data_IF_095255155190
#
_entry.id   IF_095255155190
#
_cell.length_a   1.000
_cell.length_b   1.000
_cell.length_c   1.000
_cell.angle_alpha   90.00
_cell.angle_beta   90.00
_cell.angle_gamma   90.00
#
_symmetry.space_group_name_H-M   'P 1'
#
loop_
_entity.id
_entity.type
_entity.pdbx_description
1 polymer ?
#
# COMPACT_ATOMS: atom_id res chain seq x y z
N UNK A 1 -3.77 30.16 1.51
CA UNK A 1 -5.05 29.09 1.56
C UNK A 1 -5.31 28.89 0.18
N UNK A 2 -5.18 27.32 -0.21
CA UNK A 2 -4.91 26.37 -1.24
C UNK A 2 -7.02 26.19 -0.99
N UNK A 3 -7.68 26.63 -1.82
CA UNK A 3 -9.00 25.74 -2.13
C UNK A 3 -8.93 24.66 -2.76
N UNK A 4 -9.09 23.94 -1.74
CA UNK A 4 -9.52 22.31 -1.69
C UNK A 4 -10.97 23.00 -2.62
N UNK A 5 -11.09 22.46 -3.80
CA UNK A 5 -12.19 22.39 -4.52
C UNK A 5 -12.51 21.10 -4.69
N UNK A 6 -13.87 20.85 -4.74
CA UNK A 6 -14.49 19.52 -4.89
C UNK A 6 -14.49 19.53 -6.83
N UNK A 7 -13.70 17.88 -7.08
CA UNK A 7 -12.82 17.74 -7.99
C UNK A 7 -14.08 16.80 -9.01
N UNK A 8 -15.04 16.16 -8.12
CA UNK A 8 -15.74 14.65 -8.93
C UNK A 8 -17.33 15.37 -8.82
N UNK A 9 -18.28 14.37 -9.19
CA UNK A 9 -19.93 14.62 -9.24
C UNK A 9 -20.65 14.18 -7.70
N UNK A 10 -21.34 15.02 -7.67
CA UNK A 10 -22.44 15.28 -6.86
C UNK A 10 -23.81 14.35 -6.78
N UNK A 11 -23.79 13.21 -6.35
CA UNK A 11 -25.36 12.62 -6.17
C UNK A 11 -25.77 13.30 -5.44
N UNK A 12 -27.34 13.49 -6.01
CA UNK A 12 -28.22 14.36 -5.29
C UNK A 12 -29.53 13.55 -5.69
N UNK A 13 -30.13 12.30 -4.88
CA UNK A 13 -30.63 11.28 -4.98
C UNK A 13 -32.15 12.21 -3.88
N UNK A 14 -33.03 12.29 -4.43
CA UNK A 14 -34.44 12.24 -3.98
C UNK A 14 -35.29 12.63 -5.02
N UNK A 15 -36.74 11.95 -4.31
CA UNK A 15 -37.76 11.81 -5.21
C UNK A 15 -38.02 13.01 -5.80
N UNK A 16 -38.18 13.70 -4.84
CA UNK A 16 -38.64 15.83 -5.30
C UNK A 16 -38.02 16.83 -6.01
N UNK A 17 -36.70 16.10 -6.23
CA UNK A 17 -35.13 16.60 -7.31
C UNK A 17 -35.67 17.54 -8.34
N UNK A 18 -36.71 17.25 -8.86
CA UNK A 18 -37.45 17.78 -10.14
C UNK A 18 -38.95 18.56 -9.85
N UNK A 19 -39.01 18.76 -8.95
CA UNK A 19 -40.43 19.26 -8.18
C UNK A 19 -40.35 20.99 -7.97
N UNK A 20 -40.63 21.59 -9.06
CA UNK A 20 -40.69 23.24 -8.92
C UNK A 20 -40.68 23.99 -7.57
N UNK A 21 -41.66 23.72 -6.99
CA UNK A 21 -42.23 23.76 -5.31
C UNK A 21 -42.06 23.07 -4.21
N UNK A 22 -40.88 22.00 -3.94
CA UNK A 22 -40.11 21.52 -3.28
C UNK A 22 -38.85 21.95 -2.58
N UNK A 23 -38.00 22.42 -1.08
CA UNK A 23 -37.38 22.91 -0.76
C UNK A 23 -35.72 21.86 -1.40
N UNK A 24 -36.05 20.77 -1.73
CA UNK A 24 -34.97 19.93 -2.36
C UNK A 24 -34.37 20.20 -4.06
N UNK A 25 -35.51 20.87 -4.21
CA UNK A 25 -34.81 21.26 -5.68
C UNK A 25 -34.31 22.76 -5.68
N UNK A 26 -34.66 23.28 -5.01
CA UNK A 26 -34.32 24.42 -4.54
C UNK A 26 -32.66 24.65 -4.17
N UNK A 27 -32.52 23.87 -3.06
CA UNK A 27 -31.09 23.08 -2.72
C UNK A 27 -29.83 22.41 -3.84
N UNK A 28 -30.62 21.79 -4.91
CA UNK A 28 -30.26 20.97 -6.01
C UNK A 28 -29.60 22.30 -6.78
N UNK A 29 -30.39 22.87 -7.45
CA UNK A 29 -29.99 24.47 -7.92
C UNK A 29 -28.75 25.06 -7.32
N UNK A 30 -28.63 24.99 -5.94
CA UNK A 30 -27.71 25.80 -5.54
C UNK A 30 -26.37 24.90 -5.82
N UNK A 31 -26.69 23.63 -5.32
CA UNK A 31 -25.03 22.66 -6.14
C UNK A 31 -25.27 22.69 -7.53
N UNK A 32 -25.93 22.88 -8.20
CA UNK A 32 -25.62 23.02 -9.65
C UNK A 32 -24.94 24.22 -9.95
N UNK A 33 -24.98 25.30 -9.55
CA UNK A 33 -24.53 26.02 -10.11
C UNK A 33 -22.44 26.17 -9.65
N UNK A 34 -22.36 25.44 -8.64
CA UNK A 34 -21.17 25.33 -8.40
C UNK A 34 -20.28 23.95 -8.64
N UNK A 35 -21.23 23.33 -8.93
CA UNK A 35 -20.81 21.66 -8.71
C UNK A 35 -21.09 20.68 -9.85
N UNK A 36 -20.62 19.93 -10.63
CA UNK A 36 -21.14 19.07 -10.84
C UNK A 36 -22.26 18.03 -10.63
N UNK A 37 -23.56 17.62 -10.70
CA UNK A 37 -24.57 17.60 -9.90
C UNK A 37 -24.98 16.59 -10.96
N UNK A 38 -25.54 14.98 -10.45
CA UNK A 38 -26.10 14.15 -11.05
C UNK A 38 -27.32 13.65 -10.33
N UNK A 39 -28.60 14.85 -10.70
CA UNK A 39 -29.83 14.40 -10.09
C UNK A 39 -30.61 12.66 -10.14
N UNK A 40 -31.01 12.29 -9.24
CA UNK A 40 -31.52 10.91 -9.60
C UNK A 40 -33.29 11.14 -8.32
N UNK A 41 -33.94 10.78 -9.13
CA UNK A 41 -35.74 10.79 -8.79
C UNK A 41 -36.24 9.91 -7.65
N UNK A 42 -35.57 8.37 -8.13
CA UNK A 42 -36.26 7.23 -7.69
C UNK A 42 -34.90 5.33 -7.38
N UNK A 43 -35.29 4.73 -6.96
CA UNK A 43 -34.09 3.99 -6.32
C UNK A 43 -33.40 3.23 -7.24
N UNK A 44 -34.50 2.70 -8.22
CA UNK A 44 -33.85 2.36 -9.68
C UNK A 44 -32.45 2.91 -10.50
N UNK A 45 -33.10 4.06 -10.66
CA UNK A 45 -31.71 5.37 -11.04
C UNK A 45 -30.38 5.17 -10.23
N UNK A 46 -31.20 5.03 -8.87
CA UNK A 46 -29.69 5.65 -7.53
C UNK A 46 -28.95 3.97 -7.78
N UNK A 47 -29.43 3.13 -7.50
CA UNK A 47 -28.82 2.04 -8.26
C UNK A 47 -27.92 1.83 -9.28
N UNK A 48 -28.75 2.02 -10.50
CA UNK A 48 -27.99 2.11 -11.36
C UNK A 48 -26.61 3.59 -11.65
N UNK A 49 -26.71 4.57 -10.68
CA UNK A 49 -26.09 5.56 -10.75
C UNK A 49 -25.13 5.13 -9.70
N UNK A 50 -25.15 4.74 -8.79
CA UNK A 50 -24.05 4.20 -7.96
C UNK A 50 -23.51 2.78 -8.81
N UNK A 51 -24.04 2.37 -9.18
CA UNK A 51 -23.00 1.13 -9.82
C UNK A 51 -22.25 1.42 -11.07
N UNK A 52 -22.65 2.12 -12.02
CA UNK A 52 -22.38 2.50 -13.41
C UNK A 52 -21.33 4.10 -13.13
N UNK A 53 -21.08 4.77 -12.01
CA UNK A 53 -20.15 6.35 -11.85
C UNK A 53 -19.45 5.72 -11.29
N UNK A 54 -18.41 5.85 -11.35
CA UNK A 54 -16.72 5.23 -10.79
C UNK A 54 -16.72 5.73 -9.46
N UNK A 55 -16.81 7.30 -9.20
CA UNK A 55 -16.37 7.93 -8.13
C UNK A 55 -17.58 9.26 -7.89
N UNK A 56 -18.33 9.09 -6.55
CA UNK A 56 -19.01 9.99 -6.05
C UNK A 56 -18.01 10.64 -4.96
N UNK A 57 -18.12 12.47 -5.18
CA UNK A 57 -17.50 12.95 -3.70
C UNK A 57 -17.94 13.46 -2.81
N UNK A 58 -19.76 13.44 -2.91
CA UNK A 58 -20.59 13.36 -2.35
C UNK A 58 -21.95 12.72 -2.49
N UNK A 59 -22.52 12.40 -1.75
CA UNK A 59 -23.56 11.75 -2.06
C UNK A 59 -24.74 12.01 -1.32
N UNK A 60 -25.91 13.13 -1.80
CA UNK A 60 -26.81 13.62 -0.88
C UNK A 60 -28.21 12.73 -0.97
N UNK A 61 -28.58 12.18 -0.04
CA UNK A 61 -29.58 11.17 -0.31
C UNK A 61 -30.88 11.70 0.90
N UNK A 62 -31.93 11.40 0.21
CA UNK A 62 -33.45 10.86 0.91
C UNK A 62 -33.79 9.64 1.51
N UNK A 63 -34.24 9.54 2.75
CA UNK A 63 -34.44 8.29 3.21
C UNK A 63 -35.93 7.71 3.15
N UNK A 64 -36.86 8.57 2.34
CA UNK A 64 -37.91 8.24 2.32
C UNK A 64 -38.52 8.68 0.39
N UNK A 65 -38.12 7.37 0.02
CA UNK A 65 -38.73 7.54 -1.56
C UNK A 65 -40.02 7.17 -1.98
N UNK A 66 -40.88 7.92 -2.17
CA UNK A 66 -41.88 7.32 -2.75
C UNK A 66 -42.30 6.02 -4.11
N UNK A 67 -42.69 5.60 -4.21
CA UNK A 67 -43.44 4.25 -5.63
C UNK A 67 -43.51 5.35 -6.20
N UNK A 68 -43.13 5.30 -7.43
CA UNK A 68 -43.47 5.67 -8.85
C UNK A 68 -44.92 4.78 -9.30
N UNK A 69 -44.80 3.65 -8.74
CA UNK A 69 -45.73 2.62 -9.53
C UNK A 69 -47.38 2.75 -9.46
N UNK A 70 -47.46 3.34 -10.56
CA UNK A 70 -49.31 3.81 -11.00
C UNK A 70 -50.34 2.31 -10.84
N UNK A 71 -49.72 1.61 -10.47
CA UNK A 71 -50.46 0.26 -10.09
C UNK A 71 -50.89 0.06 -8.25
N UNK A 72 -50.04 0.80 -7.77
CA UNK A 72 -50.01 1.08 -6.24
C UNK A 72 -49.71 2.21 -5.51
N UNK A 73 -50.80 3.08 -5.59
CA UNK A 73 -50.76 4.47 -5.05
C UNK A 73 -50.86 4.84 -3.68
N UNK A 74 -50.59 3.55 -3.14
CA UNK A 74 -50.61 3.74 -1.23
C UNK A 74 -49.25 2.78 -1.02
N UNK A 75 -49.07 2.76 -1.60
CA UNK A 75 -47.25 2.13 -1.20
C UNK A 75 -46.67 2.38 -0.18
N UNK A 76 -45.83 1.88 0.80
CA UNK A 76 -45.33 2.57 1.65
C UNK A 76 -43.88 2.88 1.33
N UNK A 77 -43.43 4.11 1.54
CA UNK A 77 -42.16 4.56 1.66
C UNK A 77 -40.66 3.56 1.60
N UNK A 78 -40.18 3.57 0.53
CA UNK A 78 -39.03 2.86 0.25
C UNK A 78 -37.81 3.03 0.82
N UNK A 79 -36.52 2.74 1.30
CA UNK A 79 -35.45 3.37 1.64
C UNK A 79 -34.17 2.51 0.94
N UNK A 80 -32.94 3.59 1.03
CA UNK A 80 -31.73 3.32 0.28
C UNK A 80 -31.02 2.12 0.79
N UNK A 81 -31.17 2.04 1.98
CA UNK A 81 -30.59 0.87 2.78
C UNK A 81 -29.90 -0.26 2.19
N UNK A 82 -30.82 -1.58 1.35
CA UNK A 82 -30.50 -2.48 1.06
C UNK A 82 -29.08 -1.97 -0.55
N UNK A 83 -29.50 -1.11 -0.62
CA UNK A 83 -28.70 -0.43 -1.96
C UNK A 83 -27.44 -0.03 -1.55
N UNK A 84 -27.17 0.34 -0.43
CA UNK A 84 -26.24 0.82 -0.27
C UNK A 84 -25.39 -0.10 1.01
N UNK A 85 -25.97 -1.26 1.36
CA UNK A 85 -25.89 -2.66 2.19
C UNK A 85 -24.28 -3.17 0.83
N UNK A 86 -24.92 -3.09 -0.74
CA UNK A 86 -24.66 -4.34 -1.68
C UNK A 86 -23.56 -3.52 -1.78
N UNK A 87 -22.71 -2.03 -1.29
CA UNK A 87 -21.87 -1.31 -2.36
C UNK A 87 -20.95 -0.58 -1.09
N UNK A 88 -19.69 -0.73 -1.99
CA UNK A 88 -18.36 -0.56 -1.17
C UNK A 88 -17.76 1.20 -0.99
N UNK A 89 -18.68 1.81 -1.20
CA UNK A 89 -18.78 3.19 -1.79
C UNK A 89 -17.85 4.31 -0.54
N UNK A 90 -16.34 4.96 -0.97
CA UNK A 90 -15.51 5.56 -0.58
C UNK A 90 -16.04 7.00 -0.66
N UNK A 91 -17.38 7.32 -0.20
CA UNK A 91 -17.93 8.87 -0.55
C UNK A 91 -18.22 9.88 1.02
N UNK A 92 -18.42 10.65 0.69
CA UNK A 92 -19.13 11.62 2.30
C UNK A 92 -21.03 11.19 2.07
N UNK A 93 -21.55 10.77 2.29
CA UNK A 93 -23.33 10.51 2.80
C UNK A 93 -24.04 11.05 3.59
N UNK A 94 -24.83 12.24 3.35
CA UNK A 94 -25.62 13.25 3.84
C UNK A 94 -26.60 12.07 3.61
N UNK A 95 -27.65 11.23 4.44
CA UNK A 95 -28.87 11.45 4.84
C UNK A 95 -29.99 12.34 5.22
N UNK A 96 -30.62 12.64 4.77
CA UNK A 96 -31.60 13.34 5.16
C UNK A 96 -33.19 12.56 5.25
N UNK A 97 -34.49 12.48 6.41
CA UNK A 97 -35.06 11.78 6.39
C UNK A 97 -36.01 12.93 7.21
N UNK A 98 -37.80 12.50 6.74
CA UNK A 98 -38.36 13.41 7.30
C UNK A 98 -38.77 12.92 9.11
N UNK A 99 -38.77 11.29 8.81
CA UNK A 99 -38.86 11.17 9.92
C UNK A 99 -37.67 10.25 11.13
N UNK A 100 -37.36 9.62 11.82
CA UNK A 100 -36.30 9.59 12.87
C UNK A 100 -36.27 7.58 12.12
N UNK A 101 -35.08 8.18 11.35
CA UNK A 101 -34.86 6.49 11.05
C UNK A 101 -34.39 5.31 12.37
N UNK A 102 -34.83 4.40 11.97
CA UNK A 102 -34.30 3.33 13.01
C UNK A 102 -33.27 3.06 13.66
N UNK A 103 -32.96 3.10 14.94
CA UNK A 103 -31.80 3.11 15.49
C UNK A 103 -30.83 1.93 14.85
N UNK A 104 -31.34 0.42 14.29
CA UNK A 104 -30.44 -0.04 13.71
C UNK A 104 -30.22 -0.08 11.97
N UNK A 105 -31.00 0.48 11.86
CA UNK A 105 -30.47 1.15 10.56
C UNK A 105 -29.12 2.51 10.44
N UNK A 106 -29.36 3.20 11.27
CA UNK A 106 -28.10 3.94 11.65
C UNK A 106 -27.25 3.47 11.98
N UNK A 107 -27.16 2.43 12.72
CA UNK A 107 -25.87 1.62 13.31
C UNK A 107 -25.37 0.85 12.51
N UNK A 108 -26.17 0.01 11.57
CA UNK A 108 -25.60 -0.30 10.52
C UNK A 108 -24.95 0.50 9.13
N UNK A 109 -25.70 1.79 8.55
CA UNK A 109 -25.12 3.01 7.48
C UNK A 109 -23.58 3.15 8.69
N UNK A 110 -23.41 3.22 10.01
CA UNK A 110 -22.02 3.58 10.29
C UNK A 110 -20.84 2.78 10.25
N UNK A 111 -22.12 1.43 10.42
CA UNK A 111 -21.00 -0.22 9.92
C UNK A 111 -20.38 0.25 8.77
N UNK A 112 -21.16 0.47 7.89
CA UNK A 112 -20.91 0.22 6.52
C UNK A 112 -19.90 1.31 6.26
N UNK A 113 -19.90 2.57 6.40
CA UNK A 113 -19.69 3.81 6.28
C UNK A 113 -19.10 4.47 7.42
N UNK A 114 -17.92 3.78 8.01
CA UNK A 114 -17.52 5.10 9.59
C UNK A 114 -16.79 6.19 9.64
N UNK A 115 -17.58 6.99 9.77
CA UNK A 115 -16.88 8.50 9.98
C UNK A 115 -17.32 9.32 8.60
N UNK A 116 -17.80 8.43 7.48
CA UNK A 116 -18.28 9.37 6.71
C UNK A 116 -20.20 9.53 6.05
N UNK A 117 -21.05 8.56 7.44
CA UNK A 117 -22.07 9.05 6.92
C UNK A 117 -22.60 10.22 8.32
N UNK A 118 -22.85 11.06 7.67
CA UNK A 118 -23.86 12.59 8.34
C UNK A 118 -25.54 12.14 8.33
N UNK A 119 -26.19 11.95 9.31
CA UNK A 119 -28.36 11.83 9.25
C UNK A 119 -28.30 13.20 9.44
N UNK A 120 -29.34 14.12 8.95
CA UNK A 120 -29.89 15.38 8.99
C UNK A 120 -30.98 15.22 9.07
N UNK A 121 -32.12 15.84 9.60
CA UNK A 121 -33.58 15.93 9.99
C UNK A 121 -33.92 16.44 8.54
N UNK A 122 -35.08 16.80 7.77
CA UNK A 122 -35.61 17.36 7.05
C UNK A 122 -36.92 18.59 8.01
N UNK A 123 -36.05 19.77 8.27
CA UNK A 123 -36.42 20.57 8.76
C UNK A 123 -36.93 22.10 7.91
N UNK A 124 -35.84 22.20 6.82
CA UNK A 124 -36.04 23.05 5.89
C UNK A 124 -37.54 23.17 5.38
N UNK A 125 -38.00 24.55 5.09
CA UNK A 125 -39.50 25.13 4.15
C UNK A 125 -38.99 26.12 3.47
N UNK A 126 -39.62 26.34 1.91
CA UNK A 126 -39.36 26.52 0.92
C UNK A 126 -38.62 28.12 1.23
N UNK A 127 -40.40 28.65 1.67
CA UNK A 127 -40.11 30.16 2.41
C UNK A 127 -38.59 30.70 3.22
N UNK A 128 -38.33 29.75 3.82
CA UNK A 128 -36.65 30.04 4.49
C UNK A 128 -35.75 30.08 3.50
N UNK A 129 -35.26 30.74 2.88
CA UNK A 129 -34.19 30.95 1.71
C UNK A 129 -32.89 30.96 2.46
N UNK A 130 -33.24 32.19 3.34
CA UNK A 130 -32.20 32.24 4.39
C UNK A 130 -31.39 30.60 4.92
N UNK A 131 -32.26 30.04 4.86
CA UNK A 131 -32.08 28.47 5.74
C UNK A 131 -31.43 27.48 4.79
N UNK A 132 -31.93 27.67 3.94
CA UNK A 132 -31.60 26.51 2.56
C UNK A 132 -29.90 27.39 1.73
N UNK A 133 -29.85 28.49 1.92
CA UNK A 133 -28.55 28.95 1.95
C UNK A 133 -27.32 28.87 3.03
N UNK A 134 -28.02 28.27 4.00
CA UNK A 134 -27.12 28.09 5.50
C UNK A 134 -26.90 27.02 5.47
N UNK A 135 -27.80 25.72 4.84
CA UNK A 135 -27.54 24.53 4.75
C UNK A 135 -26.78 24.44 3.60
N UNK A 136 -26.73 24.84 2.55
CA UNK A 136 -25.57 25.07 1.45
C UNK A 136 -24.48 24.82 1.83
N UNK A 137 -24.25 25.99 2.40
CA UNK A 137 -22.92 26.85 3.25
C UNK A 137 -22.56 26.05 3.86
N UNK A 138 -23.78 25.19 4.58
CA UNK A 138 -22.88 24.07 5.82
C UNK A 138 -22.44 22.90 5.28
N UNK A 139 -23.12 21.94 4.64
CA UNK A 139 -22.45 20.95 3.72
C UNK A 139 -21.68 21.18 2.65
N UNK A 140 -21.11 22.85 2.15
CA UNK A 140 -20.12 22.72 1.36
C UNK A 140 -18.89 22.98 2.36
N UNK A 141 -18.82 23.50 4.12
CA UNK A 141 -18.09 23.58 4.71
C UNK A 141 -17.43 22.27 5.38
N UNK A 142 -18.78 21.29 5.32
CA UNK A 142 -18.49 20.32 6.09
C UNK A 142 -17.62 19.13 4.74
N UNK A 143 -18.07 19.74 3.56
CA UNK A 143 -17.18 18.68 2.37
C UNK A 143 -15.60 19.14 2.66
N UNK A 144 -15.33 20.69 2.20
CA UNK A 144 -14.10 20.95 3.09
C UNK A 144 -13.58 20.30 3.95
N UNK A 145 -13.71 20.35 5.16
CA UNK A 145 -13.92 19.89 6.39
C UNK A 145 -13.14 18.25 6.10
N UNK A 146 -14.23 17.80 5.29
CA UNK A 146 -13.80 16.27 5.22
C UNK A 146 -12.83 15.71 4.34
N UNK A 147 -12.75 16.36 2.82
CA UNK A 147 -11.54 16.96 1.86
C UNK A 147 -10.17 17.10 2.61
N UNK A 148 -10.22 17.70 3.71
CA UNK A 148 -9.01 18.28 4.24
C UNK A 148 -8.30 17.10 5.27
N UNK A 149 -9.84 16.60 6.17
CA UNK A 149 -9.08 15.44 6.72
C UNK A 149 -8.96 14.19 6.04
N UNK A 150 -9.22 13.76 4.83
CA UNK A 150 -9.22 12.65 3.80
C UNK A 150 -8.43 13.21 3.10
N UNK A 151 -7.05 13.71 2.87
CA UNK A 151 -6.54 14.13 1.69
C UNK A 151 -6.31 12.50 0.56
N UNK A 152 -5.79 11.73 1.21
CA UNK A 152 -6.08 10.04 0.70
C UNK A 152 -6.88 10.05 0.11
N UNK A 153 -8.32 11.02 0.27
CA UNK A 153 -9.60 10.89 -1.40
C UNK A 153 -8.93 11.10 -2.15
N UNK A 154 -8.62 12.53 -2.59
CA UNK A 154 -8.22 12.82 -4.03
C UNK A 154 -6.73 11.65 -4.21
N UNK A 155 -6.39 11.19 -3.72
CA UNK A 155 -5.65 10.08 -4.60
C UNK A 155 -6.63 9.06 -4.91
N UNK A 156 -7.39 8.91 -4.17
CA UNK A 156 -8.48 7.66 -4.80
C UNK A 156 -9.43 7.84 -6.06
N UNK A 157 -9.29 9.44 -6.25
CA UNK A 157 -10.41 10.10 -7.18
C UNK A 157 -9.72 10.14 -8.45
N UNK A 158 -8.44 10.94 -8.58
CA UNK A 158 -7.40 10.80 -9.53
C UNK A 158 -7.14 9.17 -10.03
N UNK A 159 -7.12 8.54 -8.89
CA UNK A 159 -6.43 6.95 -9.56
C UNK A 159 -7.73 6.27 -10.19
N UNK A 160 -9.50 6.40 -9.89
CA UNK A 160 -10.23 5.95 -10.25
C UNK A 160 -10.44 6.95 -12.08
N UNK A 161 -10.32 7.99 -11.77
CA UNK A 161 -10.18 8.84 -13.21
C UNK A 161 -8.94 7.97 -14.35
N UNK A 162 -7.89 8.14 -13.85
CA UNK A 162 -6.71 7.42 -14.30
C UNK A 162 -7.19 5.67 -14.40
N UNK A 163 -7.93 5.13 -14.21
CA UNK A 163 -8.47 3.87 -14.37
C UNK A 163 -9.19 3.83 -15.50
N UNK A 164 -10.33 4.55 -15.41
CA UNK A 164 -11.22 4.68 -16.63
C UNK A 164 -11.03 5.42 -17.90
N UNK A 165 -10.02 6.16 -17.70
CA UNK A 165 -9.53 7.04 -19.13
C UNK A 165 -8.89 5.76 -19.60
N UNK A 166 -7.80 5.25 -19.22
CA UNK A 166 -7.08 4.38 -19.64
C UNK A 166 -8.28 3.11 -20.21
N UNK A 167 -9.27 2.72 -19.42
CA UNK A 167 -9.86 1.37 -19.89
C UNK A 167 -10.81 2.30 -21.61
N UNK A 168 -11.20 3.59 -21.49
CA UNK A 168 -11.53 3.33 -22.09
C UNK A 168 -10.87 3.95 -23.84
N UNK A 169 -9.89 4.16 -23.61
CA UNK A 169 -8.58 4.13 -24.44
C UNK A 169 -8.21 2.57 -24.92
N UNK A 170 -8.10 1.96 -23.80
CA UNK A 170 -8.22 0.25 -24.13
C UNK A 170 -9.18 -0.23 -25.53
N UNK A 171 -10.24 -0.07 -24.34
CA UNK A 171 -11.52 -0.81 -25.40
C UNK A 171 -11.61 0.20 -26.68
N UNK A 172 -11.54 1.04 -26.48
CA UNK A 172 -11.37 1.99 -27.95
C UNK A 172 -10.92 1.21 -29.30
N UNK A 173 -9.28 1.44 -28.81
CA UNK A 173 -7.84 0.57 -29.73
C UNK A 173 -8.48 -0.77 -29.80
N UNK A 174 -8.99 -1.88 -28.53
CA UNK A 174 -8.96 -3.22 -29.29
C UNK A 174 -10.31 -3.10 -29.77
N UNK A 175 -11.29 -2.47 -29.74
CA UNK A 175 -13.16 -2.73 -30.63
C UNK A 175 -12.76 -2.01 -32.01
N UNK A 176 -11.78 -1.42 -32.46
CA UNK A 176 -11.55 -0.61 -33.12
C UNK A 176 -10.50 -1.40 -34.39
N UNK A 177 -10.12 -2.32 -33.22
CA UNK A 177 -9.37 -3.26 -34.71
C UNK A 177 -10.09 -4.95 -34.58
N UNK A 178 -10.83 -5.04 -33.38
CA UNK A 178 -11.90 -6.00 -33.88
C UNK A 178 -12.79 -5.88 -32.72
N UNK A 179 -14.13 -6.33 -33.21
CA UNK A 179 -15.11 -6.40 -32.32
C UNK A 179 -15.47 -7.64 -31.60
N UNK A 180 -14.57 -8.23 -31.78
CA UNK A 180 -15.12 -9.67 -30.97
C UNK A 180 -13.46 -9.91 -30.55
N UNK A 181 -12.76 -8.87 -30.17
CA UNK A 181 -11.24 -9.61 -29.50
C UNK A 181 -11.57 -10.30 -27.97
N UNK A 182 -12.59 -9.88 -27.58
CA UNK A 182 -12.67 -10.75 -26.02
C UNK A 182 -12.66 -12.45 -26.68
N UNK A 183 -13.62 -12.80 -27.72
CA UNK A 183 -13.79 -14.04 -28.30
C UNK A 183 -12.07 -15.06 -28.64
N UNK A 184 -12.07 -13.69 -29.35
CA UNK A 184 -10.74 -14.42 -29.76
C UNK A 184 -9.52 -14.67 -29.66
N UNK A 185 -9.34 -13.83 -28.13
CA UNK A 185 -8.52 -14.38 -26.97
C UNK A 185 -8.95 -15.41 -26.40
N UNK A 186 -9.88 -15.61 -25.81
CA UNK A 186 -10.61 -16.70 -25.38
C UNK A 186 -10.69 -18.30 -26.14
N UNK A 187 -10.82 -17.89 -27.26
CA UNK A 187 -10.87 -18.97 -28.15
C UNK A 187 -9.58 -19.73 -28.58
N UNK A 188 -7.89 -18.48 -28.03
CA UNK A 188 -6.62 -18.56 -28.49
C UNK A 188 -6.74 -19.35 -27.27
N UNK A 189 -6.93 -19.08 -26.06
CA UNK A 189 -6.40 -19.79 -24.58
C UNK A 189 -6.97 -21.24 -24.38
N UNK A 190 -8.16 -21.30 -24.60
CA UNK A 190 -8.95 -22.34 -24.99
C UNK A 190 -7.56 -23.35 -25.45
N UNK A 191 -7.96 -22.99 -27.17
CA UNK A 191 -6.44 -24.11 -27.91
C UNK A 191 -5.36 -24.86 -27.13
N UNK A 192 -4.94 -24.03 -26.15
CA UNK A 192 -3.57 -23.72 -25.56
C UNK A 192 -4.09 -24.59 -23.77
N UNK A 193 -5.18 -24.74 -23.92
CA UNK A 193 -5.78 -25.70 -22.22
C UNK A 193 -5.10 -24.74 -21.35
N UNK A 194 -5.24 -23.60 -21.38
CA UNK A 194 -5.37 -22.16 -20.59
C UNK A 194 -6.48 -21.94 -19.72
N UNK A 195 -6.51 -21.11 -18.68
CA UNK A 195 -8.27 -21.07 -18.02
C UNK A 195 -8.08 -19.74 -18.59
N UNK A 196 -8.76 -19.93 -19.96
CA UNK A 196 -9.03 -18.99 -20.98
C UNK A 196 -10.12 -17.28 -20.37
N UNK A 197 -10.48 -17.33 -18.97
CA UNK A 197 -10.89 -16.55 -18.35
C UNK A 197 -10.16 -15.63 -17.89
N UNK A 198 -9.65 -16.18 -16.87
CA UNK A 198 -7.86 -15.71 -16.54
C UNK A 198 -7.01 -15.04 -17.23
N UNK A 199 -6.87 -15.75 -18.15
CA UNK A 199 -6.18 -15.39 -19.99
C UNK A 199 -6.47 -13.54 -20.06
N UNK A 200 -8.10 -13.70 -20.25
CA UNK A 200 -8.43 -12.36 -20.70
C UNK A 200 -8.44 -11.45 -19.84
N UNK A 201 -8.34 -11.90 -18.45
CA UNK A 201 -8.22 -10.71 -17.45
C UNK A 201 -6.66 -10.12 -17.27
N UNK A 202 -6.08 -10.87 -17.31
CA UNK A 202 -4.20 -10.96 -17.22
C UNK A 202 -3.88 -9.80 -17.63
N UNK A 203 -4.28 -9.94 -19.41
CA UNK A 203 -3.93 -8.80 -20.78
C UNK A 203 -4.38 -7.96 -19.82
N UNK A 204 -5.92 -7.70 -20.17
CA UNK A 204 -6.55 -6.26 -19.33
C UNK A 204 -6.18 -5.62 -18.85
N UNK A 205 -5.67 -6.56 -17.70
CA UNK A 205 -4.66 -5.52 -16.22
C UNK A 205 -3.48 -5.40 -16.64
N UNK A 206 -2.45 -5.92 -17.37
CA UNK A 206 -1.60 -5.64 -18.44
C UNK A 206 -1.37 -4.81 -19.03
N UNK A 207 -2.68 -4.87 -20.28
CA UNK A 207 -2.61 -3.49 -20.33
C UNK A 207 -2.70 -1.83 -19.75
N UNK A 208 -3.75 -2.23 -18.86
CA UNK A 208 -4.00 -0.61 -17.83
C UNK A 208 -3.14 -0.83 -17.42
N UNK A 209 -2.06 -1.43 -16.22
CA UNK A 209 -1.03 -1.37 -15.61
C UNK A 209 -0.34 -0.25 -16.39
N UNK A 210 0.22 -1.16 -17.68
CA UNK A 210 1.29 0.01 -18.43
C UNK A 210 0.55 1.25 -18.67
N UNK A 211 -1.03 1.68 -19.61
CA UNK A 211 -1.51 2.51 -19.39
C UNK A 211 -1.10 3.68 -18.39
N UNK A 212 -1.45 2.88 -17.04
CA UNK A 212 -1.71 3.67 -15.64
C UNK A 212 -0.24 3.93 -15.30
N UNK A 213 0.88 3.58 -15.72
CA UNK A 213 2.31 3.61 -15.42
C UNK A 213 2.93 4.84 -16.77
N UNK A 214 2.08 4.93 -17.40
CA UNK A 214 2.48 6.60 -18.25
C UNK A 214 1.34 7.82 -18.10
N UNK A 215 0.48 7.00 -17.10
CA UNK A 215 -0.62 8.10 -17.14
C UNK A 215 0.05 9.61 -16.42
N UNK A 216 0.43 10.74 -16.66
CA UNK A 216 1.67 11.64 -16.30
C UNK A 216 0.66 12.64 -15.01
N UNK A 217 -0.76 12.20 -15.16
CA UNK A 217 -1.60 13.16 -13.75
C UNK A 217 -0.92 12.11 -12.38
N UNK A 218 -1.48 11.03 -12.53
CA UNK A 218 -1.45 9.75 -11.51
C UNK A 218 0.37 10.15 -11.07
N UNK A 219 1.22 10.08 -12.03
CA UNK A 219 2.57 9.74 -11.65
C UNK A 219 3.01 11.35 -11.04
N UNK A 220 2.45 12.42 -11.65
CA UNK A 220 2.84 13.66 -10.56
C UNK A 220 2.28 14.15 -9.06
N UNK A 221 0.89 13.27 -8.88
CA UNK A 221 0.36 13.04 -7.41
C UNK A 221 0.89 12.35 -7.17
N UNK A 222 1.43 10.68 -7.22
CA UNK A 222 2.21 10.06 -6.56
C UNK A 222 3.46 10.85 -5.52
N UNK A 223 3.88 11.46 -7.24
CA UNK A 223 5.64 12.10 -6.43
C UNK A 223 4.80 13.45 -5.31
N UNK A 224 3.70 13.72 -5.64
CA UNK A 224 3.34 15.20 -4.78
C UNK A 224 3.38 14.07 -3.21
N UNK A 225 2.80 13.68 -3.10
CA UNK A 225 2.20 12.74 -2.26
C UNK A 225 3.33 11.94 -1.04
N UNK A 226 4.19 11.27 -2.13
CA UNK A 226 5.34 10.23 -1.40
C UNK A 226 6.17 11.01 -1.56
N UNK A 227 6.27 12.96 -1.70
CA UNK A 227 7.42 13.36 -0.78
C UNK A 227 6.93 14.45 0.11
N UNK A 228 5.81 14.12 0.63
CA UNK A 228 4.97 14.95 1.63
C UNK A 228 5.83 14.67 3.28
N UNK A 229 6.82 15.59 3.31
CA UNK A 229 7.09 15.06 4.98
C UNK A 229 6.11 14.52 5.94
N UNK A 230 6.53 13.30 5.98
CA UNK A 230 5.36 12.86 6.90
C UNK A 230 4.80 13.16 7.91
N UNK A 231 3.55 13.03 8.12
CA UNK A 231 3.08 13.35 9.58
C UNK A 231 3.56 11.66 10.54
N UNK A 232 3.39 12.14 11.93
CA UNK A 232 3.72 11.02 12.65
C UNK A 232 2.59 9.87 12.61
N UNK A 233 3.04 8.67 11.31
CA UNK A 233 1.64 7.61 11.17
C UNK A 233 2.57 6.45 12.44
N UNK A 234 1.50 6.58 12.93
CA UNK A 234 1.35 5.24 14.09
C UNK A 234 2.06 3.87 13.07
N UNK A 235 3.03 3.02 14.15
CA UNK A 235 3.24 1.82 13.70
C UNK A 235 2.34 0.97 13.52
N UNK A 236 1.52 0.73 13.87
CA UNK A 236 0.33 -0.42 14.45
C UNK A 236 -0.41 0.16 12.87
N UNK A 237 -0.52 1.35 12.75
CA UNK A 237 -1.62 1.89 10.99
C UNK A 237 -0.72 1.40 10.26
N UNK A 238 0.78 1.44 10.03
CA UNK A 238 1.55 1.10 9.24
C UNK A 238 1.41 -0.36 9.00
N UNK A 239 1.77 -1.28 10.04
CA UNK A 239 1.59 -2.60 9.64
C UNK A 239 0.49 -2.91 9.22
N UNK A 240 -0.84 -2.48 9.72
CA UNK A 240 -2.08 -2.98 9.31
C UNK A 240 -2.22 -2.43 7.52
N UNK A 241 -1.84 -1.76 7.28
CA UNK A 241 -1.57 -1.00 6.01
C UNK A 241 -1.32 -2.26 4.81
N UNK A 242 0.26 -2.28 5.37
CA UNK A 242 1.32 -3.55 4.77
C UNK A 242 0.51 -4.70 5.06
N UNK A 243 0.08 -5.60 5.72
CA UNK A 243 -0.26 -6.60 5.75
C UNK A 243 -1.81 -6.65 4.86
N UNK A 244 -2.39 -5.86 4.26
CA UNK A 244 -3.47 -5.52 3.24
C UNK A 244 -2.61 -5.46 1.90
N UNK A 245 -1.73 -5.15 1.99
CA UNK A 245 -0.78 -4.95 0.29
C UNK A 245 -0.60 -6.52 0.58
N UNK A 246 -0.05 -6.79 1.78
CA UNK A 246 0.75 -8.11 1.22
C UNK A 246 -0.26 -9.50 1.07
N UNK A 247 -1.20 -9.24 1.95
CA UNK A 247 -2.02 -10.60 1.76
C UNK A 247 -3.78 -9.92 1.59
N UNK A 248 -4.28 -10.62 0.60
CA UNK A 248 -5.36 -10.66 -0.18
C UNK A 248 -6.45 -12.10 0.63
N UNK A 249 -7.40 -11.68 1.72
CA UNK A 249 -8.44 -12.67 2.22
C UNK A 249 -9.11 -13.48 0.62
N UNK A 250 -8.82 -14.65 0.50
CA UNK A 250 -9.78 -15.41 -0.26
C UNK A 250 -11.42 -15.73 0.51
N UNK A 251 -12.23 -15.05 -0.70
CA UNK A 251 -13.78 -15.43 -0.70
C UNK A 251 -14.18 -16.84 -1.31
N UNK A 252 -14.55 -17.74 -0.59
CA UNK A 252 -15.20 -18.53 -0.91
C UNK A 252 -14.33 -19.60 -1.50
N UNK A 253 -14.70 -20.90 -1.65
CA UNK A 253 -14.26 -22.53 -1.76
C UNK A 253 -13.76 -22.65 -3.04
N UNK A 254 -14.64 -21.80 -4.32
CA UNK A 254 -14.82 -22.26 -5.78
C UNK A 254 -13.66 -21.87 -6.27
N UNK A 255 -12.99 -20.94 -5.49
CA UNK A 255 -11.24 -20.08 -6.07
C UNK A 255 -10.64 -20.86 -6.97
N UNK A 256 -9.95 -21.59 -7.47
CA UNK A 256 -9.07 -22.57 -7.90
C UNK A 256 -7.86 -21.73 -7.19
N UNK A 257 -6.66 -23.00 -7.25
CA UNK A 257 -5.76 -23.21 -6.47
C UNK A 257 -4.82 -22.06 -7.57
N UNK A 258 -4.00 -21.13 -6.74
CA UNK A 258 -3.31 -19.88 -7.62
C UNK A 258 -1.53 -19.97 -6.64
N UNK A 259 -0.71 -19.59 -7.22
CA UNK A 259 0.29 -19.23 -6.47
C UNK A 259 0.52 -18.27 -5.30
N UNK A 260 0.79 -18.41 -4.12
CA UNK A 260 0.91 -17.91 -3.40
C UNK A 260 0.16 -17.66 -2.35
N UNK A 261 -1.50 -18.76 -2.56
CA UNK A 261 -2.42 -19.36 -1.76
C UNK A 261 -1.45 -19.69 -0.39
N UNK A 262 -2.27 -19.65 0.71
CA UNK A 262 -1.92 -19.60 1.95
C UNK A 262 -2.42 -20.83 2.46
N UNK A 263 -2.16 -22.11 3.05
CA UNK A 263 -2.88 -23.20 3.34
C UNK A 263 -2.30 -23.25 5.26
N UNK A 264 -3.64 -23.59 6.23
CA UNK A 264 -3.31 -23.48 7.13
C UNK A 264 -3.13 -25.28 7.46
N UNK A 265 -2.15 -25.90 7.89
CA UNK A 265 -1.54 -27.19 8.29
C UNK A 265 -2.64 -27.61 9.22
N UNK A 266 -1.90 -26.46 10.60
CA UNK A 266 -2.47 -26.90 11.94
C UNK A 266 -2.46 -25.46 12.26
N UNK A 267 -2.57 -24.91 13.75
CA UNK A 267 -2.57 -24.03 14.25
C UNK A 267 -0.80 -23.29 14.40
N UNK A 268 -0.25 -23.66 14.43
CA UNK A 268 1.12 -23.46 14.08
C UNK A 268 1.83 -23.53 12.26
N UNK A 269 1.15 -23.98 11.69
CA UNK A 269 2.29 -24.56 10.57
C UNK A 269 1.14 -24.20 9.56
N UNK A 270 2.02 -23.41 8.33
CA UNK A 270 0.96 -22.97 7.54
C UNK A 270 2.02 -23.13 6.29
N UNK A 271 1.46 -23.38 5.39
CA UNK A 271 2.15 -23.79 3.56
C UNK A 271 2.17 -22.35 2.61
N UNK A 272 2.51 -21.69 1.40
CA UNK A 272 2.32 -20.97 0.73
C UNK A 272 2.65 -22.12 -0.50
N UNK A 273 2.06 -21.91 -1.72
CA UNK A 273 2.04 -22.54 -2.69
C UNK A 273 2.73 -21.98 -3.75
N UNK A 274 3.79 -22.56 -4.25
CA UNK A 274 5.08 -21.36 -4.98
C UNK A 274 5.41 -22.07 -6.74
N UNK A 275 4.47 -23.56 -7.13
CA UNK A 275 4.32 -23.66 -8.24
C UNK A 275 3.74 -22.43 -9.07
N UNK A 276 4.60 -22.64 -10.36
CA UNK A 276 3.82 -21.21 -10.96
C UNK A 276 2.51 -21.82 -11.82
N UNK A 277 1.76 -20.39 -11.80
CA UNK A 277 0.09 -20.78 -11.85
C UNK A 277 0.27 -20.94 -13.25
N UNK A 278 1.22 -21.02 -14.53
CA UNK A 278 0.87 -21.69 -15.82
C UNK A 278 0.94 -23.28 -15.50
N UNK A 279 1.50 -23.94 -14.54
CA UNK A 279 1.66 -25.25 -14.68
C UNK A 279 0.53 -26.15 -13.48
N UNK A 280 -0.34 -25.53 -13.35
CA UNK A 280 -1.16 -26.01 -12.37
C UNK A 280 -2.44 -26.48 -13.63
N UNK A 281 -2.71 -25.55 -14.26
CA UNK A 281 -3.88 -25.93 -14.87
C UNK A 281 -3.67 -26.81 -16.05
N UNK A 282 -2.62 -26.73 -16.61
CA UNK A 282 -2.60 -27.19 -17.89
C UNK A 282 -2.45 -28.69 -18.02
N UNK A 283 -1.64 -29.05 -16.41
CA UNK A 283 -0.98 -30.32 -16.58
C UNK A 283 -2.39 -31.15 -16.35
N UNK A 284 -3.15 -30.62 -15.11
CA UNK A 284 -4.14 -31.44 -14.45
C UNK A 284 -5.29 -31.67 -15.72
N UNK A 285 -5.38 -30.85 -16.55
CA UNK A 285 -6.49 -30.83 -17.49
C UNK A 285 -5.89 -32.01 -18.61
N UNK A 286 -4.87 -32.19 -18.84
CA UNK A 286 -4.38 -33.26 -20.05
C UNK A 286 -4.49 -34.96 -19.83
N UNK A 287 -5.24 -35.48 -19.70
CA UNK A 287 -5.09 -37.09 -19.81
C UNK A 287 -4.04 -37.69 -19.72
N UNK A 288 -3.12 -37.35 -20.68
CA UNK A 288 -1.95 -37.83 -20.53
C UNK A 288 -0.62 -38.15 -19.61
N UNK A 289 -0.77 -36.89 -18.93
CA UNK A 289 0.22 -36.18 -18.61
C UNK A 289 -0.37 -36.63 -16.65
N UNK A 290 0.72 -37.63 -15.83
CA UNK A 290 0.81 -37.86 -14.24
C UNK A 290 0.41 -36.02 -13.76
N UNK A 291 -0.59 -36.44 -12.71
CA UNK A 291 -0.80 -35.12 -12.60
C UNK A 291 -0.14 -34.42 -11.39
N UNK A 292 -0.37 -33.14 -11.24
CA UNK A 292 1.41 -32.11 -11.15
C UNK A 292 1.24 -32.48 -9.40
N UNK A 293 2.50 -32.78 -9.21
CA UNK A 293 3.30 -32.75 -7.74
C UNK A 293 3.50 -30.96 -7.47
N UNK A 294 3.04 -30.69 -6.78
CA UNK A 294 2.97 -29.16 -6.57
C UNK A 294 3.85 -28.93 -4.97
N UNK A 295 4.37 -27.71 -5.45
CA UNK A 295 5.57 -27.33 -4.44
C UNK A 295 5.20 -25.76 -3.53
N UNK A 296 5.75 -26.52 -2.05
CA UNK A 296 4.91 -25.69 -1.19
C UNK A 296 6.25 -25.32 -0.36
N UNK A 297 6.23 -24.14 0.41
CA UNK A 297 7.28 -23.17 1.23
C UNK A 297 6.17 -23.86 2.80
N UNK A 298 6.81 -24.58 3.62
CA UNK A 298 6.17 -25.06 5.02
C UNK A 298 6.89 -23.98 5.49
N UNK A 299 6.35 -23.52 6.44
CA UNK A 299 6.85 -22.44 7.72
C UNK A 299 6.06 -22.54 9.55
N UNK A 300 6.59 -22.30 10.18
CA UNK A 300 6.14 -22.54 11.40
C UNK A 300 5.73 -21.11 12.29
N UNK A 301 5.24 -20.84 13.21
CA UNK A 301 5.13 -19.90 14.20
C UNK A 301 6.05 -19.67 14.61
N UNK A 302 6.41 -20.68 15.26
CA UNK A 302 7.84 -21.18 16.28
C UNK A 302 8.84 -20.29 15.93
N UNK A 303 8.99 -20.39 14.27
CA UNK A 303 10.30 -20.76 13.53
C UNK A 303 10.48 -18.88 14.02
N UNK A 304 9.27 -17.46 14.24
CA UNK A 304 9.75 -16.42 14.29
C UNK A 304 10.44 -16.36 15.64
N UNK A 305 9.57 -17.63 17.23
CA UNK A 305 10.17 -16.93 18.26
C UNK A 305 11.20 -17.32 18.78
N UNK A 306 12.14 -18.19 17.99
CA UNK A 306 13.29 -18.81 17.47
C UNK A 306 14.20 -17.70 17.26
N UNK A 307 13.56 -16.84 15.94
CA UNK A 307 14.78 -16.19 15.20
C UNK A 307 14.79 -14.69 15.90
N UNK A 308 13.62 -14.18 16.66
CA UNK A 308 13.48 -12.40 16.69
C UNK A 308 13.74 -12.25 18.18
N UNK A 309 14.21 -13.12 19.14
CA UNK A 309 15.38 -12.98 20.44
C UNK A 309 15.17 -11.73 21.21
N UNK A 310 15.80 -11.40 22.00
CA UNK A 310 15.98 -10.01 22.56
C UNK A 310 16.28 -8.63 21.90
N UNK A 311 16.96 -9.11 21.02
CA UNK A 311 17.35 -7.99 19.68
C UNK A 311 16.60 -7.62 18.63
N UNK A 312 16.00 -6.61 18.20
CA UNK A 312 14.82 -6.06 17.29
C UNK A 312 14.89 -6.59 16.30
N UNK A 313 15.99 -6.86 15.91
CA UNK A 313 16.19 -7.45 14.56
C UNK A 313 15.85 -6.96 13.11
N UNK A 314 15.57 -5.44 13.46
CA UNK A 314 15.08 -4.96 12.27
C UNK A 314 15.73 -5.25 10.70
N UNK A 315 17.09 -5.51 10.65
CA UNK A 315 17.99 -5.77 9.44
C UNK A 315 17.56 -7.05 9.16
N UNK A 316 17.29 -8.07 9.61
CA UNK A 316 16.23 -9.33 8.74
C UNK A 316 15.31 -9.31 8.07
N UNK A 317 14.34 -7.54 8.53
CA UNK A 317 13.56 -7.25 6.96
C UNK A 317 14.20 -6.88 5.99
N UNK A 318 15.15 -6.41 5.58
CA UNK A 318 16.17 -6.35 4.57
C UNK A 318 16.41 -7.48 3.94
N UNK A 319 16.23 -8.75 4.58
CA UNK A 319 16.57 -9.70 3.37
C UNK A 319 17.57 -9.94 3.12
N UNK A 320 18.26 -9.34 4.26
CA UNK A 320 20.11 -9.80 3.96
C UNK A 320 20.21 -11.19 4.05
N UNK A 321 19.58 -12.02 5.48
CA UNK A 321 19.79 -13.71 4.99
C UNK A 321 19.43 -14.10 3.60
N UNK A 322 20.07 -14.45 3.19
CA UNK A 322 19.75 -15.52 1.78
C UNK A 322 19.51 -16.70 1.91
N UNK A 323 19.55 -17.85 3.06
CA UNK A 323 18.47 -19.22 3.35
C UNK A 323 17.31 -18.69 4.11
N UNK A 324 16.68 -17.43 4.11
CA UNK A 324 15.25 -17.31 4.95
C UNK A 324 14.69 -16.33 4.21
N UNK A 325 13.60 -16.35 4.21
CA UNK A 325 12.11 -14.97 3.56
C UNK A 325 11.25 -14.55 5.12
N UNK A 326 11.38 -13.63 5.49
CA UNK A 326 10.56 -12.70 6.49
C UNK A 326 9.21 -12.50 5.95
N UNK A 327 7.75 -12.60 5.95
CA UNK A 327 6.91 -12.19 5.46
C UNK A 327 6.44 -10.95 6.56
N UNK A 328 6.27 -9.56 6.43
CA UNK A 328 5.61 -8.87 7.39
C UNK A 328 4.37 -9.27 7.73
N UNK A 329 3.52 -8.78 9.15
CA UNK A 329 2.38 -8.84 9.72
C UNK A 329 1.59 -9.72 8.65
N UNK A 330 2.30 -11.03 8.82
CA UNK A 330 1.67 -12.53 8.55
C UNK A 330 0.37 -12.68 9.35
N UNK A 331 -0.77 -12.82 8.82
CA UNK A 331 -2.31 -12.77 8.78
C UNK A 331 -2.80 -13.90 9.27
N UNK A 332 -1.68 -14.42 10.78
CA UNK A 332 -2.00 -15.38 11.93
C UNK A 332 -3.59 -15.79 12.25
N UNK A 333 -4.04 -16.60 11.90
CA UNK A 333 -5.59 -16.87 12.54
C UNK A 333 -6.29 -16.93 14.19
N UNK A 334 -6.95 -16.40 14.44
CA UNK A 334 -7.46 -15.24 15.76
C UNK A 334 -6.01 -14.94 16.24
N UNK A 335 -5.03 -14.64 15.65
CA UNK A 335 -3.79 -13.64 16.57
C UNK A 335 -4.61 -12.24 16.30
N UNK A 336 -4.52 -11.79 17.69
CA UNK A 336 -4.24 -10.03 17.66
C UNK A 336 -3.15 -9.25 17.23
N UNK A 337 -2.36 -10.44 17.38
CA UNK A 337 -1.22 -9.21 17.08
C UNK A 337 -0.50 -9.56 15.89
N UNK A 338 0.31 -8.34 15.37
CA UNK A 338 0.78 -8.48 13.72
C UNK A 338 2.35 -8.77 13.95
N UNK A 339 2.20 -10.43 13.75
CA UNK A 339 3.52 -10.59 13.72
C UNK A 339 4.04 -11.24 12.71
N UNK A 340 5.74 -11.01 12.51
CA UNK A 340 6.01 -11.92 11.36
C UNK A 340 5.71 -13.28 10.75
N UNK A 341 6.06 -13.52 9.41
CA UNK A 341 6.31 -15.04 9.37
C UNK A 341 7.96 -15.04 9.17
N UNK A 342 8.35 -16.12 9.57
CA UNK A 342 9.91 -16.70 8.99
C UNK A 342 10.15 -17.97 8.14
N UNK A 343 10.55 -17.97 7.06
CA UNK A 343 10.33 -19.13 6.18
C UNK A 343 12.09 -19.35 5.84
N UNK A 344 12.57 -21.00 6.70
CA UNK A 344 14.07 -21.50 6.32
C UNK A 344 14.17 -22.23 5.19
N UNK A 345 14.44 -21.50 3.63
CA UNK A 345 14.79 -22.24 2.88
C UNK A 345 15.09 -23.79 2.76
N UNK A 346 16.06 -24.03 3.77
CA UNK A 346 16.47 -25.04 3.68
C UNK A 346 15.62 -26.53 4.25
N UNK A 347 14.74 -26.03 4.99
CA UNK A 347 13.71 -26.82 5.38
C UNK A 347 12.47 -26.44 5.09
N UNK A 348 11.91 -25.55 4.09
CA UNK A 348 10.39 -25.28 3.92
C UNK A 348 10.24 -26.24 2.58
N UNK A 349 11.03 -26.46 1.73
CA UNK A 349 10.11 -27.33 0.68
C UNK A 349 10.03 -28.63 0.99
N UNK A 350 7.91 -28.43 0.21
CA UNK A 350 7.53 -29.61 0.69
C UNK A 350 6.83 -29.76 -1.18
N UNK A 351 7.09 -31.27 -1.68
CA UNK A 351 6.02 -31.57 -3.10
C UNK A 351 5.04 -32.46 -2.44
N UNK A 352 3.72 -31.73 -2.84
CA UNK A 352 2.40 -32.55 -2.37
C UNK A 352 1.92 -32.90 -3.16
N UNK A 353 0.68 -33.96 -3.20
CA UNK A 353 -0.07 -33.75 -4.57
C UNK A 353 -1.57 -32.91 -4.61
N UNK A 354 -2.33 -32.16 -5.11
CA UNK A 354 -2.86 -31.43 -5.07
C UNK A 354 -4.77 -32.20 -3.86
N UNK A 355 -4.87 -32.82 -3.98
CA UNK A 355 -5.77 -33.65 -3.11
C UNK A 355 -5.43 -33.64 -1.54
N UNK A 356 -3.79 -33.43 -1.12
CA UNK A 356 -3.71 -32.93 -0.02
C UNK A 356 -3.78 -31.38 0.27
N UNK A 357 -4.11 -30.53 -0.41
CA UNK A 357 -4.29 -29.39 -0.38
C UNK A 357 -5.98 -29.00 -0.30
N UNK A 358 -6.61 -29.76 -0.93
CA UNK A 358 -7.66 -29.71 -0.98
C UNK A 358 -8.89 -30.00 0.56
N UNK A 359 -8.10 -29.82 1.18
CA UNK A 359 -8.59 -30.18 2.59
C UNK A 359 -8.37 -29.51 3.30
N UNK A 360 -7.54 -28.77 3.25
CA UNK A 360 -6.75 -27.75 3.86
C UNK A 360 -7.64 -26.51 4.25
N UNK A 361 -7.47 -25.72 5.18
CA UNK A 361 -8.45 -24.12 4.96
C UNK A 361 -7.72 -23.50 4.55
N UNK A 362 -7.65 -22.42 3.73
CA UNK A 362 -7.03 -21.59 2.72
C UNK A 362 -8.01 -20.15 2.86
N UNK A 363 -7.39 -19.61 3.42
CA UNK A 363 -7.96 -18.37 4.12
C UNK A 363 -7.10 -16.74 3.23
N UNK A 364 -6.06 -16.96 2.96
CA UNK A 364 -4.92 -15.56 2.01
C UNK A 364 -4.59 -16.55 0.97
N UNK A 365 -3.75 -15.19 0.19
CA UNK A 365 -2.80 -15.47 -1.40
C UNK A 365 -2.18 -14.28 -0.38
N UNK A 366 -0.67 -14.38 -0.57
CA UNK A 366 0.42 -13.68 -0.48
C UNK A 366 0.26 -13.03 -2.42
N UNK A 367 0.17 -11.82 -2.03
CA UNK A 367 0.28 -10.96 -3.25
C UNK A 367 1.09 -10.97 -4.04
N UNK A 368 0.67 -10.35 -5.26
CA UNK A 368 1.89 -10.11 -6.45
C UNK A 368 2.70 -8.55 -5.69
N UNK A 369 3.86 -8.35 -5.62
CA UNK A 369 5.07 -8.62 -6.39
C UNK A 369 5.36 -9.74 -5.20
N UNK A 370 5.23 -10.09 -3.93
CA UNK A 370 5.39 -10.31 -2.88
C UNK A 370 5.73 -11.87 -3.51
N UNK A 371 4.85 -12.60 -3.55
CA UNK A 371 4.74 -14.08 -4.36
C UNK A 371 6.14 -14.36 -5.32
N UNK A 372 6.22 -13.80 -6.34
CA UNK A 372 7.27 -13.63 -7.11
C UNK A 372 8.92 -13.15 -6.36
N UNK A 373 8.75 -12.65 -5.45
CA UNK A 373 10.24 -11.98 -4.77
C UNK A 373 10.13 -12.96 -3.85
N UNK A 374 9.51 -14.05 -3.33
CA UNK A 374 9.58 -15.24 -2.39
C UNK A 374 10.45 -16.33 -3.45
N UNK A 375 9.13 -16.40 -4.43
CA UNK A 375 10.02 -17.43 -5.43
C UNK A 375 11.56 -17.58 -6.19
N UNK A 376 11.61 -16.11 -6.28
CA UNK A 376 13.09 -15.92 -7.06
C UNK A 376 13.84 -16.13 -6.15
N UNK A 377 13.76 -15.77 -4.50
CA UNK A 377 15.00 -15.78 -3.73
C UNK A 377 14.94 -17.22 -3.18
N UNK A 378 13.74 -17.97 -3.15
CA UNK A 378 14.21 -19.53 -3.02
C UNK A 378 14.45 -20.55 -3.96
N UNK A 379 14.26 -19.74 -5.59
CA UNK A 379 14.79 -20.68 -6.89
C UNK A 379 16.70 -19.64 -6.90
N UNK A 380 16.96 -18.33 -6.30
CA UNK A 380 18.31 -18.04 -6.22
C UNK A 380 19.26 -19.07 -4.68
N UNK A 381 18.56 -19.33 -3.77
CA UNK A 381 19.12 -19.91 -2.62
C UNK A 381 19.37 -21.42 -2.65
N UNK A 382 18.81 -21.98 -3.98
CA UNK A 382 18.46 -23.49 -4.59
C UNK A 382 19.40 -23.51 -5.78
N UNK A 383 19.79 -22.41 -6.39
CA UNK A 383 20.35 -22.52 -7.24
C UNK A 383 21.63 -22.42 -7.34
N UNK A 384 22.26 -21.30 -6.17
CA UNK A 384 23.28 -22.09 -5.71
C UNK A 384 24.29 -23.04 -5.58
N UNK A 385 22.96 -24.41 -4.85
CA UNK A 385 23.73 -25.36 -4.28
C UNK A 385 24.19 -26.43 -6.00
N UNK A 386 24.06 -25.67 -7.63
CA UNK A 386 24.54 -26.72 -8.34
C UNK A 386 25.60 -26.35 -9.03
N UNK A 387 26.80 -25.18 -7.92
CA UNK A 387 28.10 -25.13 -8.11
C UNK A 387 29.10 -26.54 -7.38
N UNK A 388 29.74 -27.29 -8.19
CA UNK A 388 30.42 -28.21 -7.15
C UNK A 388 31.33 -27.46 -6.42
N UNK A 389 31.26 -27.76 -5.14
CA UNK A 389 32.07 -27.40 -4.00
C UNK A 389 33.47 -27.87 -4.58
N UNK A 390 34.29 -26.66 -5.14
CA UNK A 390 35.83 -26.53 -5.15
C UNK A 390 36.34 -27.28 -4.25
N UNK A 391 37.13 -28.66 -4.69
CA UNK A 391 37.88 -29.36 -3.99
C UNK A 391 38.89 -28.34 -2.91
N UNK A 392 38.73 -28.64 -1.80
CA UNK A 392 39.88 -27.82 -0.76
C UNK A 392 40.87 -27.72 -1.00
N UNK A 393 41.49 -28.90 -2.08
CA UNK A 393 42.96 -28.96 -2.22
C UNK A 393 43.48 -27.76 -3.35
N UNK A 394 42.26 -27.55 -4.50
CA UNK A 394 42.51 -26.43 -5.23
C UNK A 394 42.11 -25.54 -5.22
N UNK A 395 41.55 -25.16 -3.69
CA UNK A 395 41.16 -24.05 -2.91
C UNK A 395 42.49 -23.53 -1.99
N UNK A 396 43.31 -24.60 -1.76
CA UNK A 396 44.79 -24.30 -1.08
C UNK A 396 45.79 -23.66 -2.05
N UNK A 397 45.55 -24.73 -3.02
CA UNK A 397 46.48 -24.53 -4.05
C UNK A 397 46.52 -22.85 -4.72
N UNK A 398 45.65 -22.60 -5.17
CA UNK A 398 45.12 -21.33 -5.82
C UNK A 398 45.52 -20.09 -4.74
N UNK A 399 45.07 -20.38 -3.41
CA UNK A 399 45.47 -19.41 -2.43
C UNK A 399 46.81 -19.29 -2.10
N UNK A 400 47.74 -20.38 -2.21
CA UNK A 400 49.26 -20.38 -2.48
C UNK A 400 49.52 -19.93 -3.64
N UNK A 401 49.30 -19.47 -4.86
CA UNK A 401 49.39 -18.83 -6.05
C UNK A 401 49.42 -17.55 -6.02
N UNK A 402 48.64 -16.85 -5.17
CA UNK A 402 47.80 -15.89 -4.92
C UNK A 402 48.77 -15.10 -3.94
N UNK A 403 49.44 -15.56 -2.92
CA UNK A 403 50.28 -15.28 -2.02
C UNK A 403 51.52 -15.49 -2.69
N UNK A 404 52.35 -16.07 -3.86
CA UNK A 404 53.36 -16.22 -4.66
C UNK A 404 53.64 -15.12 -5.59
N UNK A 405 52.26 -14.72 -6.12
CA UNK A 405 52.19 -13.46 -6.73
C UNK A 405 51.95 -12.23 -6.22
N UNK A 406 51.50 -12.20 -5.41
CA UNK A 406 51.81 -11.31 -4.08
C UNK A 406 53.58 -10.55 -3.79
N UNK A 407 54.04 -11.95 -3.42
CA UNK A 407 55.19 -11.40 -2.70
C UNK A 407 56.55 -11.27 -4.46
N UNK A 408 55.99 -11.50 -5.77
CA UNK A 408 56.68 -11.07 -7.03
C UNK A 408 56.62 -9.74 -6.97
N UNK A 409 55.19 -9.57 -7.01
CA UNK A 409 54.92 -7.57 -7.07
C UNK A 409 55.43 -6.83 -6.17
N UNK A 410 55.86 -7.56 -4.75
CA UNK A 410 56.73 -6.46 -3.68
C UNK A 410 58.28 -6.78 -4.47
N UNK A 411 58.94 -7.57 -5.14
CA UNK A 411 59.82 -7.68 -5.42
C UNK A 411 60.07 -6.64 -6.94
N UNK A 412 59.30 -6.49 -7.53
CA UNK A 412 59.09 -5.57 -9.22
C UNK A 412 58.95 -4.21 -8.66
N UNK A 413 58.85 -4.00 -7.14
CA UNK A 413 58.45 -2.80 -6.80
C UNK A 413 59.68 -1.63 -7.28
N UNK A 414 60.07 -0.80 -8.60
CA UNK A 414 60.88 -0.10 -8.98
C UNK A 414 61.52 0.86 -7.73
N UNK A 415 62.25 0.70 -7.07
CA UNK A 415 63.36 1.45 -6.00
C UNK A 415 63.13 2.73 -6.36
N UNK A 416 62.08 3.51 -5.72
CA UNK A 416 61.86 4.94 -5.88
C UNK A 416 63.00 6.24 -6.19
N UNK A 417 63.13 6.43 -7.50
CA UNK A 417 64.02 7.55 -8.05
C UNK A 417 64.84 8.88 -6.86
N UNK A 418 65.57 8.85 -6.75
CA UNK A 418 66.61 9.67 -5.95
C UNK A 418 66.10 11.00 -5.55
N UNK A 419 65.23 11.67 -6.46
CA UNK A 419 64.30 12.79 -6.77
C UNK A 419 63.26 12.64 -5.72
N UNK A 420 62.42 11.31 -6.02
CA UNK A 420 61.40 11.19 -5.01
C UNK A 420 61.77 11.00 -3.72
N UNK A 421 62.85 9.92 -3.47
CA UNK A 421 63.10 10.83 -1.87
C UNK A 421 63.49 11.83 -1.29
N UNK A 422 64.04 12.37 -2.11
CA UNK A 422 64.65 13.95 -1.75
C UNK A 422 63.25 14.97 -1.85
N UNK A 423 62.32 14.73 -2.54
CA UNK A 423 61.15 15.29 -2.30
C UNK A 423 60.15 14.81 -0.87
N UNK A 424 59.95 13.28 -0.96
CA UNK A 424 59.56 13.21 0.18
C UNK A 424 60.62 13.43 1.79
N UNK A 425 61.33 13.37 1.78
CA UNK A 425 62.31 14.25 2.53
C UNK A 425 61.83 15.44 2.85
N UNK A 426 61.76 16.16 1.97
CA UNK A 426 61.36 17.53 1.82
C UNK A 426 60.05 18.03 2.78
N UNK A 427 59.42 16.94 2.09
CA UNK A 427 57.59 16.83 2.72
C UNK A 427 57.56 16.70 3.93
N UNK A 428 58.29 15.35 4.82
CA UNK A 428 58.40 15.25 6.16
C UNK A 428 58.90 16.29 6.79
N UNK A 429 59.87 17.12 5.97
CA UNK A 429 60.72 18.23 7.23
C UNK A 429 59.58 19.71 7.36
N UNK A 430 58.85 19.90 6.15
CA UNK A 430 57.91 20.64 6.20
C UNK A 430 57.04 20.37 7.39
N UNK A 431 56.48 19.07 7.36
CA UNK A 431 55.16 18.71 8.05
C UNK A 431 55.70 19.36 9.93
N UNK A 432 56.99 18.26 9.89
CA UNK A 432 57.68 18.40 11.11
C UNK A 432 57.45 20.04 11.43
N UNK A 433 58.20 21.17 10.69
CA UNK A 433 58.23 22.22 10.97
C UNK A 433 56.90 22.93 11.12
N UNK A 434 56.00 22.45 11.00
CA UNK A 434 55.39 23.02 10.96
C UNK A 434 54.19 22.64 11.76
N UNK A 435 54.26 21.69 12.58
CA UNK A 435 53.75 21.08 13.71
C UNK A 435 54.48 21.34 14.93
N UNK A 436 55.90 21.89 14.70
CA UNK A 436 56.74 22.50 16.15
C UNK A 436 55.99 24.00 16.11
N UNK A 437 55.93 24.47 15.03
CA UNK A 437 55.76 25.74 14.70
C UNK A 437 54.26 26.09 15.35
N UNK A 438 52.83 24.95 15.12
CA UNK A 438 52.06 24.99 16.06
C UNK A 438 52.10 24.42 17.30
N UNK A 439 52.31 23.83 17.85
CA UNK A 439 52.68 23.18 19.01
C UNK A 439 53.28 24.37 20.06
N UNK A 440 54.60 25.14 19.63
CA UNK A 440 55.20 26.65 20.01
C UNK A 440 53.99 27.24 20.78
N UNK A 441 53.60 27.82 19.33
CA UNK A 441 52.18 28.82 19.73
C UNK A 441 51.03 28.37 20.70
N UNK A 442 50.68 27.02 20.59
CA UNK A 442 49.47 26.96 21.67
C UNK A 442 50.02 26.51 23.05
N UNK A 443 51.51 26.42 23.16
CA UNK A 443 52.15 26.29 24.51
C UNK A 443 52.42 28.15 25.00
N UNK A 444 52.93 28.72 24.42
CA UNK A 444 52.68 29.99 24.45
C UNK A 444 51.45 30.85 25.10
N UNK A 445 50.68 30.92 24.15
CA UNK A 445 49.00 31.20 24.20
C UNK A 445 48.62 30.21 25.58
N UNK A 446 48.68 29.41 26.13
CA UNK A 446 48.37 28.62 27.32
C UNK A 446 48.93 29.17 28.02
N UNK A 447 50.20 29.53 28.40
CA UNK A 447 51.49 29.96 29.64
C UNK A 447 50.54 31.33 29.76
N UNK A 448 50.24 32.61 28.53
CA UNK A 448 49.64 33.52 28.19
C UNK A 448 48.30 33.52 29.52
N UNK A 449 47.60 32.59 29.33
CA UNK A 449 45.51 32.46 29.75
C UNK A 449 46.10 32.21 31.42
N UNK A 450 47.15 31.24 31.07
CA UNK A 450 48.03 30.90 32.96
C UNK A 450 48.01 32.07 33.22
N UNK A 451 49.06 32.87 33.21
CA UNK A 451 49.42 34.02 33.89
C UNK A 451 48.14 34.75 33.94
N UNK A 452 47.31 35.11 32.91
CA UNK A 452 45.73 36.25 33.17
C UNK A 452 44.87 35.64 34.05
N UNK A 453 44.56 34.28 34.72
CA UNK A 453 44.19 33.65 35.31
C UNK A 453 44.68 33.77 37.00
N UNK A 454 46.26 33.99 36.83
CA UNK A 454 46.82 34.18 38.23
C UNK A 454 46.80 35.58 38.50
N UNK A 455 46.80 36.58 38.02
CA UNK A 455 46.10 37.59 38.17
C UNK A 455 45.03 38.48 38.55
N UNK A 456 43.95 37.28 38.03
CA UNK A 456 42.49 37.60 38.30
C UNK A 456 42.15 36.68 39.47
N UNK A 457 42.96 35.77 40.21
CA UNK A 457 42.91 35.34 41.23
C UNK A 457 43.26 36.44 42.48
N UNK A 458 44.03 36.90 42.58
CA UNK A 458 44.76 37.70 43.48
C UNK A 458 43.82 39.38 43.79
N UNK A 459 43.24 39.23 42.47
CA UNK A 459 42.16 40.91 42.75
C UNK A 459 40.99 40.44 43.12
N UNK A 460 40.38 39.97 43.54
CA UNK A 460 39.38 39.06 44.38
C UNK A 460 39.10 39.92 45.74
N UNK A 461 38.82 40.77 46.18
CA UNK A 461 38.53 41.20 47.88
C UNK A 461 37.35 40.56 48.25
N UNK A 462 38.03 40.30 49.93
CA UNK A 462 37.12 39.24 50.68
C UNK A 462 35.93 39.64 51.54
N UNK A 463 35.01 38.23 51.73
CA UNK A 463 33.80 38.34 52.24
C UNK A 463 33.79 39.42 53.34
N UNK A 464 32.58 40.16 53.47
CA UNK A 464 31.80 40.77 54.77
C UNK A 464 30.55 39.72 54.93
N UNK A 465 30.43 39.70 55.91
CA UNK A 465 28.90 38.70 56.92
C UNK A 465 27.94 39.56 56.53
N UNK A 466 26.89 38.51 57.05
CA UNK A 466 25.26 39.30 57.14
C UNK A 466 24.70 39.89 58.16
N UNK A 467 23.76 40.50 58.12
CA UNK A 467 23.59 41.42 59.22
C UNK A 467 21.96 41.53 59.02
N UNK A 468 20.64 40.84 59.27
CA UNK A 468 19.14 41.32 59.63
C UNK A 468 19.04 42.54 59.42
N UNK A 469 17.46 42.32 59.33
CA UNK A 469 16.01 42.57 59.21
C UNK A 469 14.94 42.08 59.23
#
# INVERSE_FOLDING_TARGET
MDTIDIKGVVLFADDRVHSDDEPEYELYKLFKKEFVVLPVDNLDHLKQALTSVSTFDVIILDWEFLSHDPDFVDAPPQNPLSILEELKLFSKIFVYSAADIPADAVDRLHILFPGRVVIKQKVIKIDERDALLAEFEEIKKELKEFALANQNLDFSVAWGRAINQSLQSIFGELAAVNKHWVRDIYKSSVKDNSNAISEVIELLNNLLAEQLVQNPGLKAMILTQGNENGTNTSELAAAKLFQRIYYTKIHGTEVPFATGDIFEISDDEYAILITPECEVYIRDSVPAIPKSNLEILRFSKKDITAEFGIDKGLDKFNQNATAKHYLPSFPYRNEAMLLPACIVFLTALETVSKDFLTDLARHYKLNSPYIQQLRQRYSSWHGRVGVPAVNDLIKTFNASQVDAYNKRLEHEKPKASPEEIALKKALAKQEKDASGALRKAAYEEKKRLEQAASVAEQAAPEQAAPEQK
#
